data_IF_307888952409
#
_entry.id   IF_307888952409
#
_cell.length_a   1.000
_cell.length_b   1.000
_cell.length_c   1.000
_cell.angle_alpha   90.00
_cell.angle_beta   90.00
_cell.angle_gamma   90.00
#
_symmetry.space_group_name_H-M   'P 1'
#
loop_
_entity.id
_entity.type
_entity.pdbx_description
1 polymer ?
#
# COMPACT_ATOMS: atom_id res chain seq x y z
N UNK A 1 -8.79 57.02 46.98
CA UNK A 1 -9.14 55.52 46.04
C UNK A 1 -8.14 55.09 44.74
N UNK A 2 -6.68 54.56 44.88
CA UNK A 2 -6.41 54.55 43.16
C UNK A 2 -7.11 52.98 42.93
N UNK A 3 -7.58 53.10 41.73
CA UNK A 3 -8.26 51.50 41.14
C UNK A 3 -7.16 50.85 40.31
N UNK A 4 -6.48 50.00 40.58
CA UNK A 4 -5.71 49.24 39.51
C UNK A 4 -5.85 48.53 38.97
N UNK A 5 -6.18 48.84 37.47
CA UNK A 5 -6.58 47.41 36.80
C UNK A 5 -5.42 46.56 36.16
N UNK A 6 -6.04 45.28 36.52
CA UNK A 6 -4.49 44.09 36.04
C UNK A 6 -5.32 43.63 35.19
N UNK A 7 -4.40 43.76 33.78
CA UNK A 7 -4.02 43.48 32.99
C UNK A 7 -4.32 41.58 32.62
N UNK A 8 -4.73 40.91 32.55
CA UNK A 8 -4.06 39.29 32.63
C UNK A 8 -3.75 39.17 30.64
N UNK A 9 -3.00 39.06 30.64
CA UNK A 9 -2.25 38.26 29.55
C UNK A 9 -2.92 36.45 29.66
N UNK A 10 -3.59 36.52 28.63
CA UNK A 10 -4.00 35.48 28.18
C UNK A 10 -3.15 34.52 27.04
N UNK A 11 -1.94 33.65 27.44
CA UNK A 11 -1.16 32.85 26.67
C UNK A 11 -2.24 32.29 25.80
N UNK A 12 -2.50 32.34 24.47
CA UNK A 12 -2.66 31.38 23.60
C UNK A 12 -1.27 30.13 23.24
N UNK A 13 -1.31 29.06 23.92
CA UNK A 13 -0.95 27.75 23.69
C UNK A 13 -1.30 27.65 22.58
N UNK A 14 -0.53 27.66 21.19
CA UNK A 14 -0.87 27.30 20.00
C UNK A 14 0.09 25.67 20.14
N UNK A 15 -1.03 24.64 20.08
CA UNK A 15 -0.96 23.23 19.79
C UNK A 15 -0.33 23.20 18.52
N UNK A 16 1.26 23.18 18.55
CA UNK A 16 2.23 22.97 17.10
C UNK A 16 1.48 21.21 17.07
N UNK A 17 0.32 20.89 16.56
CA UNK A 17 0.27 19.36 15.64
C UNK A 17 1.66 19.37 14.87
N UNK A 18 2.35 18.07 15.41
CA UNK A 18 3.04 17.45 14.74
C UNK A 18 3.05 17.61 13.16
N UNK A 19 2.97 18.25 12.24
CA UNK A 19 2.90 17.50 10.66
C UNK A 19 3.43 16.34 10.28
N UNK A 20 2.86 14.97 10.11
CA UNK A 20 3.29 14.15 9.71
C UNK A 20 4.27 14.90 7.90
N UNK A 21 5.21 14.52 8.20
CA UNK A 21 6.12 14.49 6.55
C UNK A 21 5.53 14.11 5.78
N UNK A 22 5.74 14.02 4.78
CA UNK A 22 5.59 13.12 3.51
C UNK A 22 6.70 11.91 3.95
N UNK A 23 6.55 11.10 3.83
CA UNK A 23 7.54 10.00 4.27
C UNK A 23 7.76 8.59 2.81
N UNK A 24 9.25 8.72 2.17
CA UNK A 24 9.27 8.29 1.17
C UNK A 24 10.12 6.27 1.23
N UNK A 25 10.02 5.80 0.82
CA UNK A 25 10.61 4.21 0.81
C UNK A 25 9.88 3.31 1.76
N UNK A 26 9.33 4.09 2.82
CA UNK A 26 8.60 3.13 3.62
C UNK A 26 7.14 2.38 3.24
N UNK A 27 6.52 2.08 4.35
CA UNK A 27 5.09 1.17 3.84
C UNK A 27 4.45 1.96 4.34
N UNK A 28 3.20 2.61 4.12
CA UNK A 28 2.57 3.72 4.70
C UNK A 28 1.02 3.01 5.16
N UNK A 29 1.33 2.16 4.78
CA UNK A 29 0.11 0.99 5.17
C UNK A 29 0.16 0.48 6.82
N UNK A 30 -0.48 0.63 8.17
CA UNK A 30 -0.25 0.23 8.70
C UNK A 30 -0.78 -1.14 9.75
N UNK A 31 -0.16 -2.25 9.92
CA UNK A 31 -0.40 -3.61 10.37
C UNK A 31 -0.71 -3.94 8.69
N UNK A 32 -0.27 -3.79 7.64
CA UNK A 32 -0.95 -4.45 6.74
C UNK A 32 -0.48 -5.55 6.34
N UNK A 33 -0.04 -6.34 7.80
CA UNK A 33 0.37 -7.98 7.97
C UNK A 33 -0.21 -8.97 8.54
N UNK A 34 -1.24 -8.22 9.22
CA UNK A 34 -1.95 -8.57 10.22
C UNK A 34 -1.58 -8.87 10.92
N UNK A 35 -0.27 -9.02 11.85
CA UNK A 35 0.73 -9.52 12.88
C UNK A 35 -0.24 -9.02 14.11
N UNK A 36 -0.43 -7.23 14.15
CA UNK A 36 -1.18 -6.64 15.04
C UNK A 36 -2.67 -7.04 15.51
N UNK A 37 -3.22 -8.12 14.92
CA UNK A 37 -4.47 -8.28 14.71
C UNK A 37 -5.26 -7.08 14.12
N UNK A 38 -6.21 -6.39 14.55
CA UNK A 38 -6.76 -4.98 13.85
C UNK A 38 -6.20 -4.01 14.21
N UNK A 39 -5.50 -3.96 14.64
CA UNK A 39 -4.64 -2.10 15.05
C UNK A 39 -4.36 -1.14 13.38
N UNK A 40 -4.38 -0.36 14.03
CA UNK A 40 -4.41 0.38 12.94
C UNK A 40 -5.97 0.66 11.47
N UNK A 41 -6.89 -0.19 11.96
CA UNK A 41 -7.71 -0.08 11.17
C UNK A 41 -9.57 0.25 11.83
N UNK A 42 -10.31 1.09 10.95
CA UNK A 42 -11.18 1.15 11.60
C UNK A 42 -12.09 0.47 10.56
N UNK A 43 -13.53 -0.45 12.12
CA UNK A 43 -14.70 -0.82 10.49
C UNK A 43 -15.82 0.52 10.26
N UNK A 44 -15.94 0.42 8.79
CA UNK A 44 -16.72 1.18 8.32
C UNK A 44 -18.55 0.98 8.65
N UNK A 45 -18.95 2.32 9.23
CA UNK A 45 -20.15 2.29 9.30
C UNK A 45 -21.31 1.52 8.82
N UNK A 46 -21.95 0.57 9.67
CA UNK A 46 -23.05 -0.29 8.33
C UNK A 46 -22.48 -1.32 7.79
N UNK A 47 -21.26 -2.00 7.86
CA UNK A 47 -20.54 -3.09 7.55
C UNK A 47 -19.81 -3.95 8.61
N UNK A 48 -19.78 -5.10 8.46
CA UNK A 48 -18.88 -6.04 9.27
C UNK A 48 -17.79 -5.56 8.97
N UNK A 49 -16.62 -5.74 10.32
CA UNK A 49 -15.33 -5.44 10.30
C UNK A 49 -14.94 -7.05 10.00
N UNK A 50 -13.53 -7.12 8.94
CA UNK A 50 -12.58 -8.22 8.74
C UNK A 50 -12.40 -8.30 9.95
N UNK A 51 -11.49 -9.98 9.94
CA UNK A 51 -11.18 -10.30 11.32
C UNK A 51 -9.52 -10.69 10.75
N UNK A 52 -8.49 -10.55 11.76
CA UNK A 52 -7.09 -11.27 11.76
C UNK A 52 -7.21 -12.54 12.55
N UNK A 53 -6.74 -14.03 11.39
CA UNK A 53 -6.98 -15.19 11.78
C UNK A 53 -5.33 -15.62 11.50
N UNK A 54 -4.90 -16.42 12.31
CA UNK A 54 -3.70 -17.09 12.23
C UNK A 54 -3.85 -18.43 10.88
N UNK A 55 -2.71 -18.52 10.04
CA UNK A 55 -2.77 -19.27 9.34
C UNK A 55 -3.08 -20.85 9.54
N UNK A 56 -3.55 -22.17 8.93
CA UNK A 56 -3.81 -23.09 9.69
C UNK A 56 -5.13 -23.76 8.94
N UNK A 57 -5.78 -24.76 9.65
CA UNK A 57 -6.57 -25.65 9.32
C UNK A 57 -8.06 -25.23 8.88
N UNK A 58 -8.55 -23.60 9.12
CA UNK A 58 -9.57 -23.27 9.16
C UNK A 58 -9.56 -22.11 7.89
N UNK A 59 -8.37 -22.31 7.08
CA UNK A 59 -8.14 -20.66 6.71
C UNK A 59 -7.50 -21.57 5.85
N UNK A 60 -6.06 -20.66 5.00
CA UNK A 60 -4.95 -20.62 4.17
C UNK A 60 -3.99 -21.22 5.07
N UNK A 61 -3.29 -22.73 4.46
CA UNK A 61 -2.22 -23.71 5.04
C UNK A 61 -1.15 -22.59 4.64
N UNK A 62 0.09 -23.10 5.55
CA UNK A 62 1.25 -22.43 5.63
C UNK A 62 1.79 -22.85 4.29
N UNK A 63 1.23 -24.56 3.40
CA UNK A 63 1.83 -24.99 2.56
C UNK A 63 1.13 -24.35 1.25
N UNK A 64 0.36 -24.00 1.06
CA UNK A 64 -0.72 -23.18 0.33
C UNK A 64 -0.27 -22.16 -0.46
N UNK A 65 -0.35 -21.47 -1.61
CA UNK A 65 0.27 -20.10 -2.07
C UNK A 65 0.16 -18.97 -1.19
N UNK A 66 0.77 -18.07 -1.38
CA UNK A 66 0.99 -16.82 -0.38
C UNK A 66 2.41 -16.20 -0.36
N UNK A 67 2.71 -15.27 0.69
CA UNK A 67 3.39 -14.27 0.53
C UNK A 67 4.99 -15.56 1.36
N UNK A 68 6.32 -15.44 1.04
CA UNK A 68 7.25 -16.11 1.84
C UNK A 68 7.17 -16.22 3.23
N UNK A 69 6.73 -14.79 3.73
CA UNK A 69 7.30 -13.77 4.54
C UNK A 69 5.64 -13.80 5.45
N UNK A 70 5.05 -14.70 4.95
CA UNK A 70 3.60 -14.28 5.45
C UNK A 70 3.59 -13.79 7.63
N UNK A 71 4.59 -14.30 7.90
CA UNK A 71 4.50 -14.37 9.32
C UNK A 71 3.57 -15.02 10.17
N UNK A 72 2.60 -14.80 10.92
CA UNK A 72 1.33 -15.83 11.44
C UNK A 72 -0.27 -15.43 11.13
N UNK A 73 -0.16 -14.32 10.68
CA UNK A 73 -1.42 -13.74 10.55
C UNK A 73 -1.66 -13.23 9.44
N UNK A 74 -3.00 -13.28 8.75
CA UNK A 74 -3.97 -12.50 7.46
C UNK A 74 -5.22 -11.85 8.03
N UNK A 75 -5.47 -11.16 6.94
CA UNK A 75 -6.91 -10.67 7.00
C UNK A 75 -7.70 -11.86 6.38
N UNK A 76 -9.02 -11.68 7.10
CA UNK A 76 -9.99 -12.82 6.33
C UNK A 76 -11.26 -12.25 6.45
N UNK A 77 -12.15 -11.95 5.53
CA UNK A 77 -14.01 -11.23 5.36
C UNK A 77 -14.08 -11.94 6.39
N UNK A 78 -15.49 -11.60 7.22
CA UNK A 78 -16.74 -11.41 7.65
C UNK A 78 -17.72 -10.97 7.53
N UNK A 79 -18.85 -12.23 7.93
CA UNK A 79 -20.15 -11.65 7.34
C UNK A 79 -20.29 -11.66 5.52
N UNK A 80 -21.54 -10.65 5.42
CA UNK A 80 -21.83 -10.71 3.84
C UNK A 80 -20.88 -9.74 3.17
N UNK A 81 -20.52 -8.63 3.65
CA UNK A 81 -19.55 -8.16 3.25
C UNK A 81 -19.18 -6.47 4.28
N UNK A 82 -17.91 -7.00 4.67
CA UNK A 82 -16.60 -6.72 5.73
C UNK A 82 -16.02 -5.30 4.93
N UNK A 83 -15.78 -4.18 5.90
CA UNK A 83 -14.98 -3.35 4.98
C UNK A 83 -14.36 -2.59 6.52
N UNK A 84 -12.94 -2.45 6.41
CA UNK A 84 -12.12 -1.48 7.35
C UNK A 84 -11.25 -0.17 6.47
N UNK A 85 -10.93 0.71 7.42
CA UNK A 85 -10.07 1.83 6.50
C UNK A 85 -9.28 2.23 7.45
N UNK A 86 -8.02 2.66 6.87
CA UNK A 86 -7.13 3.67 7.90
C UNK A 86 -7.02 5.40 6.73
N UNK A 87 -6.64 6.12 7.60
CA UNK A 87 -6.67 7.35 7.19
C UNK A 87 -5.14 7.80 7.42
N UNK A 88 -4.03 8.14 6.23
CA UNK A 88 -3.00 9.05 6.88
C UNK A 88 -2.99 10.55 6.44
N UNK A 89 -2.38 11.82 6.94
CA UNK A 89 -2.89 12.96 7.02
C UNK A 89 -1.50 13.67 6.62
N UNK A 90 -1.03 13.99 5.63
CA UNK A 90 0.60 14.78 5.42
C UNK A 90 0.69 15.71 6.28
N UNK A 91 -0.31 16.94 6.83
CA UNK A 91 -0.61 17.57 7.51
C UNK A 91 -0.69 19.03 6.61
N UNK A 92 -0.06 18.78 5.39
CA UNK A 92 0.00 20.06 4.46
C UNK A 92 -0.49 19.06 2.92
N UNK A 93 -1.03 19.85 1.82
CA UNK A 93 -1.27 19.37 0.88
C UNK A 93 0.19 19.30 0.05
N UNK A 94 0.98 18.10 -0.52
CA UNK A 94 1.51 17.37 -1.62
C UNK A 94 1.55 19.23 -2.23
N UNK A 95 2.99 19.42 -2.90
CA UNK A 95 3.33 20.29 -3.80
C UNK A 95 3.50 19.97 -4.82
N UNK A 96 3.74 18.40 -5.77
CA UNK A 96 4.32 17.89 -6.51
C UNK A 96 3.65 16.51 -6.75
N UNK A 97 3.32 15.82 -7.71
CA UNK A 97 2.90 14.83 -7.99
C UNK A 97 4.22 13.47 -7.85
N UNK A 98 3.78 12.33 -7.34
CA UNK A 98 4.57 11.47 -6.68
C UNK A 98 4.43 10.29 -7.06
N UNK A 99 5.62 9.19 -7.46
CA UNK A 99 5.24 7.97 -8.10
C UNK A 99 4.94 7.33 -6.52
N UNK A 100 3.93 6.21 -6.92
CA UNK A 100 3.55 4.92 -5.60
C UNK A 100 3.70 3.94 -6.01
N UNK A 101 3.81 2.76 -5.44
CA UNK A 101 3.76 1.23 -5.67
C UNK A 101 2.76 0.76 -4.45
N UNK A 102 1.52 0.16 -5.08
CA UNK A 102 0.31 -0.33 -4.25
C UNK A 102 0.60 -1.92 -4.36
N UNK A 103 0.58 -2.48 -3.41
CA UNK A 103 0.75 -3.76 -3.42
C UNK A 103 0.05 -5.06 -2.23
N UNK A 104 0.14 -6.26 -2.27
CA UNK A 104 -1.05 -6.70 -1.55
C UNK A 104 -0.84 -8.31 -2.11
N UNK A 105 -1.18 -8.82 -0.94
CA UNK A 105 -1.68 -10.69 -1.46
C UNK A 105 -2.89 -10.91 -0.75
N UNK A 106 -3.62 -11.09 -2.21
CA UNK A 106 -5.21 -11.17 -2.13
C UNK A 106 -5.66 -12.43 -2.53
N UNK A 107 -6.59 -13.07 -1.72
CA UNK A 107 -6.87 -13.84 -2.32
C UNK A 107 -8.56 -14.87 -2.13
N UNK A 108 -8.85 -16.24 -1.91
CA UNK A 108 -9.93 -17.24 -1.16
C UNK A 108 -9.77 -18.37 -1.05
N UNK A 109 -10.56 -18.70 -1.06
CA UNK A 109 -11.33 -20.53 -1.07
C UNK A 109 -11.23 -21.35 -2.19
N UNK A 110 -10.79 -22.26 -2.35
CA UNK A 110 -11.34 -22.91 -3.24
C UNK A 110 -11.56 -22.34 -4.58
N UNK A 111 -12.82 -22.93 -5.44
CA UNK A 111 -13.63 -22.08 -6.43
C UNK A 111 -14.64 -21.27 -6.15
N UNK A 112 -14.69 -20.68 -5.12
CA UNK A 112 -15.61 -19.98 -4.33
C UNK A 112 -14.77 -18.59 -4.86
N UNK A 113 -16.28 -17.66 -5.00
CA UNK A 113 -15.92 -16.23 -5.72
C UNK A 113 -15.56 -15.25 -4.06
N UNK A 114 -15.87 -15.49 -3.89
CA UNK A 114 -15.61 -14.86 -2.12
C UNK A 114 -14.29 -13.91 -2.36
N UNK A 115 -13.88 -12.58 -2.27
CA UNK A 115 -13.05 -11.78 -2.60
C UNK A 115 -12.53 -10.75 -1.44
N UNK A 116 -11.06 -9.94 -1.99
CA UNK A 116 -10.93 -8.89 -0.80
C UNK A 116 -10.58 -8.06 -2.39
N UNK A 117 -10.50 -6.74 -2.30
CA UNK A 117 -9.94 -5.72 -2.67
C UNK A 117 -9.55 -4.86 -1.57
N UNK A 118 -8.18 -4.20 -2.14
CA UNK A 118 -7.31 -3.16 -1.58
C UNK A 118 -7.33 -1.87 -2.21
N UNK A 119 -7.86 -0.65 -1.78
CA UNK A 119 -8.13 0.27 -2.79
C UNK A 119 -7.55 1.65 -1.93
N UNK A 120 -6.76 2.43 -2.31
CA UNK A 120 -6.23 3.99 -1.97
C UNK A 120 -7.16 4.80 -2.37
N UNK A 121 -7.50 5.82 -1.98
CA UNK A 121 -7.67 7.13 -2.27
C UNK A 121 -6.87 8.05 -1.94
N UNK A 122 -6.84 9.21 -3.16
CA UNK A 122 -5.86 10.23 -2.70
C UNK A 122 -6.97 12.00 -2.83
N UNK A 123 -6.98 12.05 -1.25
CA UNK A 123 -7.73 12.97 -0.95
C UNK A 123 -7.43 14.48 -0.89
N UNK A 124 -8.18 15.58 -1.20
CA UNK A 124 -7.22 17.27 -1.16
C UNK A 124 -7.82 17.64 0.56
N UNK A 125 -7.72 19.12 0.61
CA UNK A 125 -7.67 19.14 2.22
C UNK A 125 -9.42 19.74 2.68
N UNK A 126 -10.14 19.18 1.90
CA UNK A 126 -11.41 19.56 1.72
C UNK A 126 -12.31 18.58 2.01
N UNK A 127 -11.29 16.53 1.95
CA UNK A 127 -11.45 15.59 2.15
C UNK A 127 -12.14 15.21 -0.22
N UNK A 128 -12.41 16.55 -0.66
CA UNK A 128 -12.58 15.41 -1.65
C UNK A 128 -11.92 14.44 -2.83
N UNK A 129 -11.74 13.69 -3.21
CA UNK A 129 -11.15 12.85 -4.05
C UNK A 129 -10.71 13.28 -5.59
N UNK A 130 -9.37 12.94 -5.74
CA UNK A 130 -8.61 13.40 -6.45
C UNK A 130 -8.10 12.43 -7.35
N UNK A 131 -8.32 11.08 -7.21
CA UNK A 131 -7.50 10.20 -7.48
C UNK A 131 -7.57 8.87 -6.74
N UNK A 132 -7.70 8.09 -7.50
CA UNK A 132 -7.86 6.45 -6.89
C UNK A 132 -7.07 5.45 -6.83
N UNK A 133 -6.35 4.25 -6.53
CA UNK A 133 -5.94 2.89 -7.50
C UNK A 133 -6.46 2.14 -6.30
N UNK A 134 -6.06 0.87 -7.03
CA UNK A 134 -6.80 -0.62 -6.42
C UNK A 134 -5.95 -1.53 -6.84
N UNK A 135 -5.61 -3.12 -5.76
CA UNK A 135 -5.44 -4.25 -6.28
C UNK A 135 -6.29 -5.10 -5.91
N UNK A 136 -6.45 -5.91 -6.98
CA UNK A 136 -8.16 -7.57 -6.59
C UNK A 136 -9.10 -7.09 -7.53
N UNK A 137 -10.13 -7.22 -7.06
CA UNK A 137 -10.13 -8.92 -6.58
C UNK A 137 -9.22 -9.86 -7.52
N UNK A 138 -8.77 -11.19 -6.51
CA UNK A 138 -8.24 -11.84 -7.04
C UNK A 138 -9.42 -13.26 -7.39
N UNK A 139 -9.98 -13.78 -8.29
CA UNK A 139 -10.90 -14.41 -8.72
C UNK A 139 -10.33 -15.74 -8.43
N UNK A 140 -11.36 -17.17 -8.62
CA UNK A 140 -11.14 -18.55 -8.68
C UNK A 140 -10.43 -18.81 -9.72
N UNK A 141 -10.64 -18.08 -11.02
CA UNK A 141 -9.91 -18.45 -12.38
C UNK A 141 -8.31 -17.70 -12.45
N UNK A 142 -7.96 -16.79 -11.21
CA UNK A 142 -6.64 -16.31 -11.36
C UNK A 142 -5.67 -17.41 -10.48
N UNK A 143 -6.36 -17.93 -9.34
CA UNK A 143 -5.86 -18.96 -9.02
C UNK A 143 -5.99 -20.53 -9.40
N UNK A 144 -6.19 -20.64 -10.19
CA UNK A 144 -6.73 -22.48 -10.83
C UNK A 144 -7.50 -22.61 -9.89
N UNK A 145 -8.56 -22.41 -9.10
CA UNK A 145 -9.62 -22.56 -8.00
C UNK A 145 -8.65 -23.08 -7.01
N UNK A 146 -7.52 -22.58 -6.43
CA UNK A 146 -6.71 -23.12 -5.38
C UNK A 146 -7.15 -21.81 -4.30
N UNK A 147 -7.04 -22.64 -3.26
CA UNK A 147 -6.98 -21.61 -2.15
C UNK A 147 -5.61 -21.37 -1.41
N UNK A 148 -5.43 -19.92 -1.21
CA UNK A 148 -4.85 -19.39 -1.38
C UNK A 148 -4.23 -17.89 -1.55
N UNK A 149 -3.49 -17.06 -1.27
CA UNK A 149 -3.10 -15.37 -1.70
C UNK A 149 -2.06 -15.38 -2.47
N UNK A 150 -2.23 -14.39 -3.58
CA UNK A 150 -1.51 -14.22 -5.00
C UNK A 150 -1.24 -12.76 -5.07
N UNK A 151 0.14 -12.66 -5.66
CA UNK A 151 0.66 -10.76 -5.24
C UNK A 151 -0.26 -10.52 -6.08
N UNK A 152 -0.52 -9.00 -6.08
CA UNK A 152 -0.91 -8.01 -6.84
C UNK A 152 -0.53 -6.81 -6.67
N UNK A 153 -0.16 -6.01 -7.65
CA UNK A 153 0.58 -4.56 -7.56
C UNK A 153 -0.04 -3.58 -8.87
N UNK A 154 -0.23 -2.65 -8.35
CA UNK A 154 -0.64 -1.31 -9.09
C UNK A 154 0.34 0.04 -9.07
N UNK A 155 1.01 0.61 -10.10
CA UNK A 155 2.01 1.79 -9.77
C UNK A 155 1.24 3.01 -10.43
N UNK A 156 1.49 4.26 -9.79
CA UNK A 156 0.94 5.30 -10.55
C UNK A 156 1.64 6.55 -9.90
N UNK A 157 0.74 7.49 -10.35
CA UNK A 157 1.20 8.81 -9.36
C UNK A 157 0.23 9.82 -8.65
N UNK A 158 0.51 10.03 -7.17
CA UNK A 158 -0.07 10.21 -6.03
C UNK A 158 0.21 12.13 -7.09
N UNK A 159 -1.48 12.85 -7.14
CA UNK A 159 -1.10 13.85 -7.77
C UNK A 159 -0.71 14.67 -7.05
N UNK A 160 -0.35 16.18 -7.08
CA UNK A 160 -0.22 17.57 -6.22
C UNK A 160 -1.36 17.72 -5.81
N UNK A 161 -1.65 18.52 -4.50
CA UNK A 161 -2.13 18.73 -4.04
C UNK A 161 -3.05 17.49 -2.97
N UNK A 162 -2.68 16.30 -3.10
CA UNK A 162 -3.10 15.47 -2.20
C UNK A 162 -2.85 15.70 -0.65
N UNK A 163 -4.04 15.60 0.22
CA UNK A 163 -3.69 16.20 1.95
C UNK A 163 -3.49 15.07 2.30
N UNK A 164 -4.30 13.57 2.15
CA UNK A 164 -4.59 12.75 2.81
C UNK A 164 -4.76 11.54 2.06
N UNK A 165 -4.11 10.47 2.40
CA UNK A 165 -4.68 8.94 2.10
C UNK A 165 -5.65 8.39 2.98
N UNK A 166 -6.40 7.62 1.98
CA UNK A 166 -7.22 6.81 2.83
C UNK A 166 -7.26 4.96 2.31
N UNK A 167 -7.04 4.02 2.88
CA UNK A 167 -6.44 2.76 2.50
C UNK A 167 -8.11 2.27 2.61
N UNK A 168 -8.34 1.89 1.90
CA UNK A 168 -9.43 0.37 2.34
C UNK A 168 -9.50 -0.97 1.88
N UNK A 169 -10.05 -1.82 3.02
CA UNK A 169 -10.10 -3.33 2.87
C UNK A 169 -11.14 -3.94 2.92
N UNK A 170 -11.73 -4.04 1.75
CA UNK A 170 -12.91 -4.63 1.30
C UNK A 170 -13.26 -6.14 1.13
N UNK A 171 -13.84 -6.87 1.60
CA UNK A 171 -13.99 -8.25 1.58
C UNK A 171 -15.62 -8.57 1.43
N UNK A 172 -15.59 -9.76 -0.06
CA UNK A 172 -17.36 -9.45 -0.03
C UNK A 172 -17.87 -11.15 -0.15
N UNK A 173 -18.36 -11.51 0.36
CA UNK A 173 -18.90 -12.89 0.32
C UNK A 173 -19.89 -13.07 -0.99
N UNK A 174 -19.47 -13.97 -1.78
CA UNK A 174 -20.43 -14.09 -2.94
C UNK A 174 -21.27 -15.80 -2.99
N UNK A 175 -20.59 -16.58 -1.95
CA UNK A 175 -21.11 -17.92 -2.10
C UNK A 175 -21.19 -18.04 -0.86
N UNK A 176 -22.28 -19.40 0.01
CA UNK A 176 -22.83 -19.41 0.88
C UNK A 176 -22.00 -20.19 2.36
N UNK A 177 -21.54 -19.49 3.32
CA UNK A 177 -21.09 -19.86 4.09
C UNK A 177 -20.00 -18.88 4.83
N UNK A 178 -18.92 -18.90 4.68
CA UNK A 178 -17.82 -18.21 5.23
C UNK A 178 -17.44 -16.92 4.59
N UNK A 179 -16.96 -15.93 5.10
CA UNK A 179 -16.44 -14.66 3.77
C UNK A 179 -15.02 -15.33 3.63
N UNK A 180 -14.84 -15.97 2.76
CA UNK A 180 -13.39 -16.07 1.97
C UNK A 180 -12.67 -15.13 1.32
N UNK A 181 -12.89 -14.13 1.47
CA UNK A 181 -11.79 -12.71 0.88
C UNK A 181 -11.17 -12.76 2.38
N UNK A 182 -9.45 -12.72 1.55
CA UNK A 182 -8.33 -12.78 2.43
C UNK A 182 -7.25 -12.20 1.75
N UNK A 183 -6.45 -11.54 2.45
CA UNK A 183 -5.39 -10.21 2.18
C UNK A 183 -4.38 -10.45 2.97
N UNK A 184 -3.30 -10.01 3.42
CA UNK A 184 -1.93 -10.04 3.42
C UNK A 184 -1.00 -8.97 3.14
N UNK A 185 0.33 -8.90 3.79
CA UNK A 185 1.26 -7.84 3.41
C UNK A 185 0.85 -6.82 2.45
N UNK A 186 -0.48 -5.91 2.87
CA UNK A 186 -0.73 -4.80 2.05
C UNK A 186 0.27 -3.69 2.32
N UNK A 187 0.57 -2.94 1.22
CA UNK A 187 1.72 -2.24 1.41
C UNK A 187 1.00 -0.99 0.17
N UNK A 188 1.43 0.19 0.95
CA UNK A 188 1.82 1.35 -0.39
C UNK A 188 3.03 1.81 0.22
N UNK A 189 3.38 2.24 -0.91
CA UNK A 189 5.09 3.30 -0.72
C UNK A 189 5.26 4.26 -1.64
N UNK A 190 5.37 5.30 -1.51
CA UNK A 190 5.84 6.58 -2.04
C UNK A 190 7.52 6.67 -2.23
N UNK A 191 7.78 7.10 -3.75
CA UNK A 191 9.11 6.85 -4.42
C UNK A 191 9.48 8.41 -3.90
N UNK A 192 10.62 8.68 -3.57
CA UNK A 192 11.47 10.00 -4.06
C UNK A 192 11.01 10.76 -5.08
N UNK A 193 10.79 11.95 -5.27
CA UNK A 193 10.91 13.02 -5.77
C UNK A 193 11.94 13.04 -6.63
N UNK A 194 12.07 12.67 -8.00
CA UNK A 194 13.47 12.50 -8.90
C UNK A 194 14.51 11.57 -8.96
N UNK A 195 13.58 10.58 -8.11
CA UNK A 195 14.54 9.29 -8.30
C UNK A 195 14.41 8.46 -9.98
N UNK A 196 15.67 9.07 -10.52
CA UNK A 196 15.36 8.88 -11.68
C UNK A 196 15.27 7.10 -10.95
N UNK A 197 14.45 6.06 -11.93
CA UNK A 197 14.78 4.80 -12.09
C UNK A 197 15.96 4.54 -12.70
N UNK A 198 16.49 4.09 -11.93
CA UNK A 198 18.13 3.51 -12.91
C UNK A 198 17.43 2.28 -14.04
N UNK A 199 17.56 2.80 -14.83
CA UNK A 199 17.22 2.65 -16.30
C UNK A 199 18.18 1.33 -16.51
N UNK A 200 17.76 0.11 -16.41
CA UNK A 200 18.68 -1.27 -16.56
C UNK A 200 19.13 -1.34 -17.70
N UNK A 201 20.27 -0.57 -18.02
CA UNK A 201 21.33 -0.96 -19.24
C UNK A 201 21.69 0.09 -19.96
N UNK A 202 21.71 1.45 -19.46
CA UNK A 202 22.91 2.50 -20.56
C UNK A 202 24.27 2.28 -20.20
N UNK A 203 24.35 2.39 -18.22
CA UNK A 203 25.96 1.95 -17.93
C UNK A 203 26.29 0.64 -18.61
N UNK A 204 25.76 -0.36 -18.72
CA UNK A 204 25.83 -1.38 -19.43
C UNK A 204 26.28 -1.67 -20.76
N UNK A 205 25.69 -0.60 -21.48
CA UNK A 205 25.39 -0.21 -23.14
C UNK A 205 26.78 0.27 -22.89
N UNK A 206 27.38 1.09 -22.26
CA UNK A 206 28.55 1.86 -22.58
C UNK A 206 30.15 1.26 -22.05
N UNK A 207 29.80 0.47 -21.32
CA UNK A 207 30.95 -0.55 -21.02
C UNK A 207 31.09 -1.53 -22.12
N UNK A 208 30.05 -2.17 -22.75
CA UNK A 208 30.34 -2.85 -23.88
C UNK A 208 30.72 -1.85 -25.24
N UNK A 209 30.36 -1.11 -25.72
CA UNK A 209 30.65 -0.36 -26.71
C UNK A 209 32.18 -0.04 -26.33
N UNK A 210 32.10 0.78 -25.14
CA UNK A 210 34.12 1.38 -25.38
C UNK A 210 34.55 0.16 -25.41
N UNK A 211 34.45 -1.16 -24.87
CA UNK A 211 35.12 -2.46 -24.97
C UNK A 211 35.55 -2.78 -26.33
N UNK A 212 34.41 -2.61 -27.14
CA UNK A 212 35.02 -3.32 -28.70
C UNK A 212 35.87 -2.00 -29.37
N UNK A 213 35.21 -0.78 -29.02
CA UNK A 213 35.88 -0.05 -29.98
C UNK A 213 37.62 0.00 -29.32
N UNK A 214 37.82 -0.13 -28.67
CA UNK A 214 38.88 -0.80 -27.68
C UNK A 214 40.40 -1.54 -28.44
N UNK A 215 39.37 -2.88 -28.43
CA UNK A 215 40.17 -3.58 -29.18
C UNK A 215 40.33 -3.65 -30.73
N UNK A 216 39.56 -3.11 -31.65
CA UNK A 216 39.43 -2.91 -32.93
C UNK A 216 40.37 -1.89 -33.18
N UNK A 217 40.85 -0.99 -32.01
CA UNK A 217 41.82 0.05 -32.66
C UNK A 217 43.57 -0.89 -32.10
N UNK A 218 43.26 -2.17 -31.47
CA UNK A 218 44.62 -2.57 -31.11
C UNK A 218 44.95 -3.26 -32.18
N UNK A 219 44.55 -3.67 -33.01
CA UNK A 219 44.59 -4.30 -34.34
C UNK A 219 45.28 -4.04 -35.32
N UNK A 220 45.27 -2.64 -35.40
CA UNK A 220 45.44 -1.57 -36.27
C UNK A 220 47.19 -1.28 -36.58
N UNK A 221 47.89 -2.16 -36.04
CA UNK A 221 49.12 -1.63 -36.38
C UNK A 221 49.81 -2.34 -37.61
N UNK A 222 50.57 -1.42 -37.98
CA UNK A 222 51.09 -1.55 -39.78
C UNK A 222 52.40 -2.51 -39.50
N UNK A 223 52.44 -3.53 -39.86
CA UNK A 223 53.91 -4.01 -40.03
C UNK A 223 54.58 -3.42 -41.08
N UNK A 224 55.91 -3.68 -40.18
CA UNK A 224 57.39 -2.91 -40.93
C UNK A 224 58.30 -3.93 -42.23
#
# INVERSE_FOLDING_TARGET
>A
MKCRFLVGAALLAAACGAQAAVVYGDNLVVNGDAEAGLAGWTGYAGYDMFQSVAYGSNWVLPTQPGPSDRGARMFSGFGQYAVGYQTLDFGAATTQRTSYSLSGWLGGWSNQGDNALFHVQFLDELGNEMGSSSIGPVTPGDRDNQTGLFYRESGGFMPAGTRQLAFWLSMERLVSGDNDGYADNLSFVLSPPGGEVPEPGMAAMFVLGGGILGWARRRRKPAR
#
